data_IF_685780805742
#
_entry.id   IF_685780805742
#
_cell.length_a   1.000
_cell.length_b   1.000
_cell.length_c   1.000
_cell.angle_alpha   90.00
_cell.angle_beta   90.00
_cell.angle_gamma   90.00
#
_symmetry.space_group_name_H-M   'P 1'
#
loop_
_entity.id
_entity.type
_entity.pdbx_description
1 polymer ?
#
# COMPACT_ATOMS: atom_id res chain seq x y z
N UNK A 1 2.39 9.00 25.31
CA UNK A 1 3.55 9.44 24.40
C UNK A 1 3.10 10.76 23.60
N UNK A 2 1.50 9.76 22.38
CA UNK A 2 1.68 10.87 21.41
C UNK A 2 0.99 11.92 22.26
N UNK A 3 0.27 11.67 22.82
CA UNK A 3 -0.76 13.02 23.54
C UNK A 3 0.37 14.39 23.83
N UNK A 4 1.25 13.79 24.72
CA UNK A 4 2.21 14.42 25.43
C UNK A 4 2.93 14.86 24.32
N UNK A 5 3.18 14.48 23.21
CA UNK A 5 4.10 15.28 22.28
C UNK A 5 3.40 16.22 21.71
N UNK A 6 2.03 15.81 21.28
CA UNK A 6 1.20 16.94 20.75
C UNK A 6 0.98 18.18 21.71
N UNK A 7 1.00 18.26 22.90
CA UNK A 7 0.48 19.02 23.85
C UNK A 7 2.25 19.95 23.98
N UNK A 8 3.18 18.96 23.39
CA UNK A 8 4.52 19.88 24.12
C UNK A 8 4.28 20.86 23.11
N UNK A 9 4.67 20.03 21.27
CA UNK A 9 4.43 21.20 20.44
C UNK A 9 3.40 22.42 20.31
N UNK A 10 2.01 21.76 20.15
CA UNK A 10 1.03 23.03 20.11
C UNK A 10 0.52 23.39 20.98
N UNK A 11 0.85 22.97 22.26
CA UNK A 11 0.11 23.41 23.60
C UNK A 11 0.43 24.99 23.72
N UNK A 12 1.86 25.52 22.92
CA UNK A 12 1.37 27.08 23.00
C UNK A 12 0.89 28.28 21.95
N UNK A 13 0.31 27.48 21.13
CA UNK A 13 -0.62 28.13 20.05
C UNK A 13 -1.91 27.67 20.17
N UNK A 14 -2.51 26.86 20.56
CA UNK A 14 -3.65 25.91 20.67
C UNK A 14 -3.82 25.12 21.45
N UNK A 15 -5.57 24.69 22.45
CA UNK A 15 -5.39 23.52 23.46
C UNK A 15 -5.56 22.91 22.58
N UNK A 16 -4.98 21.66 22.89
CA UNK A 16 -4.39 20.26 21.97
C UNK A 16 -6.01 19.27 22.73
N UNK A 17 -6.83 18.65 22.09
CA UNK A 17 -7.37 17.78 22.44
C UNK A 17 -6.95 16.38 22.90
N UNK A 18 -8.25 15.48 23.04
CA UNK A 18 -7.74 13.95 23.39
C UNK A 18 -7.87 13.20 22.35
N UNK A 19 -6.31 12.47 22.09
CA UNK A 19 -6.14 11.82 20.74
C UNK A 19 -7.00 10.85 20.84
N UNK A 20 -7.67 10.53 19.33
CA UNK A 20 -8.51 9.53 19.36
C UNK A 20 -7.75 8.36 18.38
N UNK A 21 -7.79 7.45 19.43
CA UNK A 21 -6.85 5.97 19.56
C UNK A 21 -7.58 5.17 18.61
N UNK A 22 -7.12 3.88 18.26
CA UNK A 22 -7.43 2.72 17.97
C UNK A 22 -8.20 2.03 18.55
N UNK A 23 -9.19 1.44 19.06
CA UNK A 23 -10.01 0.71 19.80
C UNK A 23 -8.70 -1.03 19.77
N UNK A 24 -8.88 -1.83 18.50
CA UNK A 24 -7.54 -2.60 18.65
C UNK A 24 -6.17 -2.48 17.96
N UNK A 25 -5.52 -2.46 18.25
CA UNK A 25 -3.99 -1.89 18.07
C UNK A 25 -3.14 -2.99 17.42
N UNK A 26 -3.57 -4.15 17.30
CA UNK A 26 -3.12 -5.49 16.69
C UNK A 26 -3.53 -5.89 15.29
N UNK A 27 -2.86 -6.18 14.46
CA UNK A 27 -3.17 -6.83 12.79
C UNK A 27 -3.85 -5.68 12.21
N UNK A 28 -3.56 -4.49 12.04
CA UNK A 28 -4.33 -3.35 11.46
C UNK A 28 -3.37 -3.14 10.12
N UNK A 29 -2.49 -3.86 9.68
CA UNK A 29 -2.13 -2.83 8.72
C UNK A 29 -2.28 -4.32 7.63
N UNK A 30 -2.90 -3.01 6.79
CA UNK A 30 -3.78 -4.27 5.13
C UNK A 30 -2.41 -4.59 4.60
N UNK A 31 -1.40 -3.62 4.57
CA UNK A 31 0.00 -3.70 3.79
C UNK A 31 0.93 -4.25 4.57
N UNK A 32 1.29 -5.22 3.81
CA UNK A 32 3.01 -6.69 4.22
C UNK A 32 3.56 -6.23 3.34
N UNK A 33 4.63 -5.82 3.88
CA UNK A 33 6.65 -6.23 3.08
C UNK A 33 7.28 -6.92 3.49
N UNK A 34 7.83 -8.06 3.21
CA UNK A 34 8.62 -8.68 3.23
C UNK A 34 10.48 -9.00 2.28
N UNK A 35 11.38 -8.63 3.13
CA UNK A 35 12.42 -8.72 1.90
C UNK A 35 12.61 -10.11 2.06
N UNK A 36 13.20 -11.01 1.26
CA UNK A 36 13.88 -12.59 1.43
C UNK A 36 15.11 -12.48 1.40
N UNK A 37 15.56 -13.38 2.04
CA UNK A 37 17.51 -13.44 2.03
C UNK A 37 17.55 -15.16 2.18
N UNK A 38 18.60 -15.73 2.14
CA UNK A 38 19.49 -16.36 2.66
C UNK A 38 20.14 -16.21 4.14
N UNK A 39 20.00 -17.06 5.42
CA UNK A 39 20.86 -17.32 6.45
C UNK A 39 22.36 -17.77 6.30
N UNK A 40 22.87 -17.69 7.59
CA UNK A 40 24.66 -18.29 7.24
C UNK A 40 24.37 -19.50 7.19
N UNK A 41 22.95 -20.48 7.44
CA UNK A 41 23.05 -21.58 7.41
C UNK A 41 22.33 -22.16 5.76
N UNK A 42 22.26 -21.10 5.33
CA UNK A 42 21.34 -21.26 3.74
C UNK A 42 20.10 -21.66 3.86
N UNK A 43 19.38 -20.91 4.78
CA UNK A 43 17.73 -21.35 4.74
C UNK A 43 17.14 -20.06 4.34
N UNK A 44 16.45 -20.08 3.79
CA UNK A 44 15.27 -19.00 2.89
C UNK A 44 14.77 -18.84 4.33
N UNK A 45 15.37 -17.58 4.19
CA UNK A 45 14.21 -16.23 5.47
C UNK A 45 13.40 -15.50 4.99
N UNK A 46 12.57 -14.63 5.79
CA UNK A 46 11.78 -13.30 5.13
C UNK A 46 11.52 -12.39 6.36
N UNK A 47 11.37 -11.23 6.21
CA UNK A 47 11.58 -10.28 7.76
C UNK A 47 11.67 -8.78 6.66
N UNK A 48 12.36 -7.78 7.70
CA UNK A 48 12.74 -6.37 7.57
C UNK A 48 14.09 -6.43 7.47
N UNK A 49 14.53 -5.59 6.81
CA UNK A 49 15.91 -4.49 6.48
C UNK A 49 16.63 -4.21 7.98
N UNK A 50 17.32 -4.80 8.68
CA UNK A 50 17.74 -4.15 10.01
C UNK A 50 18.24 -2.08 9.67
N UNK A 51 18.03 -1.34 9.79
CA UNK A 51 18.46 0.14 9.41
C UNK A 51 19.95 -0.11 9.19
N UNK A 52 19.96 0.74 7.88
CA UNK A 52 21.45 1.00 7.15
C UNK A 52 22.06 -0.41 6.93
N UNK A 53 21.33 -1.47 6.64
CA UNK A 53 22.05 -2.42 5.93
C UNK A 53 21.32 -3.27 5.55
N UNK A 54 21.64 -4.68 4.63
CA UNK A 54 21.43 -5.55 4.18
C UNK A 54 20.82 -6.87 4.86
N UNK A 55 21.04 -7.31 5.87
CA UNK A 55 21.18 -7.84 7.02
C UNK A 55 19.22 -7.94 7.53
N UNK A 56 18.58 -9.40 6.97
CA UNK A 56 17.20 -9.09 7.50
C UNK A 56 17.45 -9.75 8.61
N UNK A 57 16.23 -9.21 9.49
CA UNK A 57 15.93 -9.03 10.72
C UNK A 57 14.68 -10.32 10.62
N UNK A 58 14.21 -11.56 10.69
CA UNK A 58 13.76 -12.75 10.25
C UNK A 58 11.94 -12.25 11.46
N UNK A 59 11.27 -12.25 10.13
CA UNK A 59 9.66 -12.09 11.17
C UNK A 59 9.05 -13.35 10.38
N UNK A 60 8.40 -14.31 11.70
CA UNK A 60 7.42 -15.10 11.19
C UNK A 60 6.30 -14.70 11.78
N UNK A 61 5.85 -13.51 12.54
CA UNK A 61 4.46 -13.35 13.09
C UNK A 61 5.10 -11.99 13.46
N UNK A 62 3.90 -10.81 13.09
CA UNK A 62 3.99 -9.91 13.39
C UNK A 62 2.78 -8.93 14.39
N UNK A 63 2.75 -8.47 15.34
CA UNK A 63 1.65 -8.13 16.36
C UNK A 63 0.70 -6.91 15.55
N UNK A 64 1.13 -6.33 14.58
CA UNK A 64 0.78 -5.13 13.52
C UNK A 64 0.26 -5.55 12.17
N UNK A 65 1.08 -6.45 11.90
CA UNK A 65 0.58 -6.88 10.18
C UNK A 65 -0.46 -7.81 10.25
N UNK A 66 -0.89 -7.88 9.11
CA UNK A 66 -2.31 -9.09 8.73
C UNK A 66 -1.59 -10.15 8.80
N UNK A 67 -2.03 -10.83 9.86
CA UNK A 67 -2.14 -12.61 10.27
C UNK A 67 -2.09 -13.42 8.69
N UNK A 68 -3.09 -13.08 8.00
CA UNK A 68 -2.88 -13.87 6.44
C UNK A 68 -2.02 -13.16 5.46
N UNK A 69 -1.53 -12.04 5.50
CA UNK A 69 0.11 -11.59 4.91
C UNK A 69 0.97 -12.18 5.40
N UNK A 70 1.14 -12.59 6.64
CA UNK A 70 2.00 -13.62 7.44
C UNK A 70 2.39 -14.79 7.11
N UNK A 71 0.87 -15.57 7.02
CA UNK A 71 0.82 -16.78 6.08
C UNK A 71 0.86 -17.39 4.54
N UNK A 72 0.69 -16.25 4.21
CA UNK A 72 0.88 -16.14 2.57
C UNK A 72 2.63 -15.93 2.63
N UNK A 73 2.98 -14.78 2.90
CA UNK A 73 4.77 -14.89 3.00
C UNK A 73 5.41 -16.40 3.58
N UNK A 74 5.04 -16.73 4.83
CA UNK A 74 5.26 -18.14 4.91
C UNK A 74 5.11 -19.06 3.78
N UNK A 75 3.56 -19.19 3.63
CA UNK A 75 4.20 -20.47 2.33
C UNK A 75 4.87 -19.92 1.21
N UNK A 76 5.00 -18.80 0.77
CA UNK A 76 5.87 -18.33 -0.23
C UNK A 76 7.18 -18.97 0.17
N UNK A 77 8.03 -18.64 1.08
CA UNK A 77 9.17 -19.15 1.38
C UNK A 77 9.38 -20.77 1.53
N UNK A 78 8.63 -21.25 1.81
CA UNK A 78 8.33 -23.00 1.63
C UNK A 78 8.42 -23.36 -0.04
N UNK A 79 7.73 -22.39 -0.57
CA UNK A 79 7.69 -22.63 -1.92
C UNK A 79 9.11 -22.17 -3.02
N UNK A 80 9.64 -21.19 -2.21
CA UNK A 80 10.80 -21.25 -2.48
C UNK A 80 11.72 -22.18 -2.98
N UNK A 81 11.55 -22.77 -1.60
CA UNK A 81 12.81 -24.12 -1.48
C UNK A 81 12.02 -25.43 -2.18
N UNK A 82 10.92 -25.83 -2.23
CA UNK A 82 10.20 -26.79 -3.05
C UNK A 82 10.65 -26.77 -4.57
N UNK A 83 10.32 -25.01 -5.02
CA UNK A 83 10.49 -24.70 -6.75
C UNK A 83 12.02 -24.82 -6.91
N UNK A 84 13.49 -24.88 -5.67
CA UNK A 84 14.61 -24.71 -5.87
C UNK A 84 14.68 -22.97 -7.08
N UNK A 85 13.97 -22.12 -6.34
CA UNK A 85 14.13 -20.50 -6.24
C UNK A 85 15.25 -20.01 -5.41
N UNK A 86 15.87 -19.09 -5.67
CA UNK A 86 16.44 -18.70 -4.70
C UNK A 86 16.14 -17.33 -4.19
N UNK A 87 16.59 -16.74 -3.07
CA UNK A 87 16.27 -15.07 -3.06
C UNK A 87 17.18 -14.43 -3.72
N UNK A 88 16.79 -13.46 -3.49
CA UNK A 88 17.63 -12.12 -4.18
C UNK A 88 18.87 -11.67 -3.23
N UNK A 89 20.24 -11.90 -3.84
CA UNK A 89 20.87 -11.32 -2.69
C UNK A 89 21.35 -9.48 -3.07
N UNK A 90 21.38 -8.33 -2.65
CA UNK A 90 21.32 -7.06 -2.76
C UNK A 90 22.65 -6.63 -3.01
N UNK A 91 24.02 -7.97 -2.34
CA UNK A 91 25.49 -7.32 -2.71
C UNK A 91 25.86 -7.89 -4.19
N UNK A 92 25.65 -9.22 -4.73
CA UNK A 92 25.60 -9.76 -5.97
C UNK A 92 24.85 -9.23 -6.45
N UNK A 93 24.02 -9.09 -7.20
CA UNK A 93 22.99 -8.67 -7.85
C UNK A 93 22.11 -9.88 -8.44
N UNK A 94 22.34 -11.32 -8.24
CA UNK A 94 21.89 -12.65 -8.08
C UNK A 94 20.88 -13.06 -6.95
N UNK A 95 19.98 -13.96 -7.99
CA UNK A 95 19.26 -14.45 -7.57
C UNK A 95 17.67 -14.42 -7.84
N UNK A 96 16.29 -14.73 -7.82
CA UNK A 96 14.95 -14.61 -7.87
C UNK A 96 14.25 -13.48 -7.48
N UNK A 97 13.81 -13.98 -6.08
CA UNK A 97 12.78 -13.40 -5.38
C UNK A 97 13.71 -12.13 -4.37
N UNK A 98 13.36 -10.63 -4.40
CA UNK A 98 13.75 -9.88 -3.49
C UNK A 98 12.69 -9.70 -2.51
N UNK A 99 11.31 -9.27 -2.66
CA UNK A 99 10.59 -8.92 -1.69
C UNK A 99 9.05 -9.78 -2.10
N UNK A 100 8.96 -9.76 -0.97
CA UNK A 100 6.84 -10.18 -1.49
C UNK A 100 5.99 -8.88 -0.55
N UNK A 101 4.88 -8.26 -1.22
CA UNK A 101 4.01 -7.35 -1.49
C UNK A 101 2.65 -7.90 -1.00
N UNK A 102 2.34 -8.70 0.46
CA UNK A 102 0.50 -8.57 0.69
C UNK A 102 0.21 -7.17 0.56
N UNK A 103 -1.23 -7.23 0.03
CA UNK A 103 -2.39 -6.28 0.03
C UNK A 103 -3.59 -6.51 0.13
N UNK A 104 -4.06 -6.54 1.42
CA UNK A 104 -5.47 -6.70 1.62
C UNK A 104 -6.82 -5.81 1.92
N UNK A 105 -7.76 -5.83 1.23
CA UNK A 105 -8.88 -5.39 2.13
C UNK A 105 -9.59 -6.05 2.91
N UNK A 106 -10.14 -5.06 3.67
CA UNK A 106 -10.33 -5.70 5.16
C UNK A 106 -11.92 -5.57 4.80
N UNK A 107 -12.70 -4.72 3.96
CA UNK A 107 -14.14 -4.89 4.11
C UNK A 107 -14.45 -5.88 2.80
N UNK A 108 -13.80 -5.65 1.90
CA UNK A 108 -13.78 -6.33 0.66
C UNK A 108 -13.22 -8.15 0.47
N UNK A 109 -12.32 -8.48 1.88
CA UNK A 109 -11.47 -9.54 2.05
C UNK A 109 -10.49 -9.85 0.61
N UNK A 110 -10.22 -9.33 -0.34
CA UNK A 110 -9.69 -9.33 -1.62
C UNK A 110 -7.95 -8.96 -0.97
N UNK A 111 -7.44 -10.21 -1.57
CA UNK A 111 -5.93 -10.06 -1.52
C UNK A 111 -4.98 -9.75 -3.04
N UNK A 112 -4.57 -9.16 -2.47
CA UNK A 112 -2.88 -9.11 -3.82
C UNK A 112 -1.52 -9.28 -3.32
N UNK A 113 -1.33 -10.21 -4.00
CA UNK A 113 0.36 -10.82 -3.93
C UNK A 113 1.06 -10.19 -4.90
N UNK A 114 2.26 -9.22 -4.05
CA UNK A 114 3.62 -9.03 -5.75
C UNK A 114 4.60 -10.05 -5.02
N UNK A 115 5.25 -10.01 -6.33
CA UNK A 115 6.38 -11.46 -6.33
C UNK A 115 7.08 -10.16 -6.89
N UNK A 116 8.06 -9.27 -5.51
CA UNK A 116 8.84 -8.89 -6.55
C UNK A 116 9.98 -9.38 -6.60
N UNK A 117 10.77 -9.70 -8.53
CA UNK A 117 12.02 -10.14 -8.75
C UNK A 117 12.99 -9.62 -9.14
N UNK A 118 14.06 -10.13 -9.07
CA UNK A 118 15.31 -9.85 -9.68
C UNK A 118 15.40 -9.77 -10.99
N UNK A 119 14.68 -10.96 -11.97
CA UNK A 119 14.68 -10.79 -13.04
C UNK A 119 13.37 -11.49 -13.60
N UNK A 120 13.19 -11.23 -14.51
CA UNK A 120 12.09 -11.32 -15.74
C UNK A 120 11.32 -12.95 -15.70
N UNK A 121 12.72 -13.45 -15.80
CA UNK A 121 12.46 -14.85 -16.04
C UNK A 121 12.18 -15.55 -14.81
N UNK A 122 11.18 -16.25 -15.12
CA UNK A 122 10.11 -17.04 -13.52
C UNK A 122 10.10 -18.63 -13.82
N UNK A 123 11.24 -19.52 -13.46
CA UNK A 123 11.12 -20.65 -13.49
C UNK A 123 9.78 -21.35 -13.08
N UNK A 124 9.07 -22.36 -14.13
CA UNK A 124 7.56 -22.87 -13.39
C UNK A 124 6.63 -21.92 -12.97
N UNK A 125 6.42 -20.99 -13.42
CA UNK A 125 5.77 -19.99 -13.05
C UNK A 125 4.08 -20.34 -12.66
N UNK A 126 3.84 -21.01 -13.82
CA UNK A 126 2.44 -21.85 -13.92
C UNK A 126 2.31 -22.23 -12.18
N UNK A 127 3.38 -23.01 -12.37
CA UNK A 127 2.94 -24.14 -11.33
C UNK A 127 3.38 -23.50 -10.25
N UNK A 128 4.01 -23.26 -10.06
CA UNK A 128 4.08 -21.75 -8.26
C UNK A 128 3.12 -21.37 -8.04
N UNK A 129 2.45 -20.72 -8.94
CA UNK A 129 1.31 -20.01 -9.09
C UNK A 129 0.33 -20.92 -8.24
N UNK A 130 0.12 -21.41 -9.19
CA UNK A 130 -1.48 -22.59 -8.96
C UNK A 130 -1.11 -23.22 -7.42
N UNK A 131 0.56 -23.38 -7.26
CA UNK A 131 0.11 -23.90 -6.01
C UNK A 131 0.39 -23.67 -4.96
N UNK A 132 0.54 -21.83 -4.80
CA UNK A 132 0.30 -20.59 -4.25
C UNK A 132 -1.19 -20.43 -4.08
N UNK A 133 -2.15 -20.21 -5.02
CA UNK A 133 -3.40 -20.43 -5.17
C UNK A 133 -4.16 -21.76 -4.72
N UNK A 134 -3.78 -23.15 -4.79
CA UNK A 134 -4.32 -23.99 -4.22
C UNK A 134 -4.31 -24.33 -2.72
N UNK A 135 -3.32 -23.31 -1.87
CA UNK A 135 -3.09 -23.23 -0.67
C UNK A 135 -3.71 -22.10 -0.26
N UNK A 136 -3.70 -21.02 -0.50
CA UNK A 136 -4.48 -19.47 -0.47
C UNK A 136 -5.82 -19.17 -1.50
N UNK A 137 -6.66 -20.39 -1.32
CA UNK A 137 -7.95 -20.06 -2.90
C UNK A 137 -8.32 -18.51 -2.46
N UNK A 138 -8.03 -17.73 -1.33
CA UNK A 138 -8.84 -16.55 -1.01
C UNK A 138 -7.85 -15.02 -1.93
N UNK A 139 -6.63 -15.64 -2.31
CA UNK A 139 -6.13 -14.39 -2.83
C UNK A 139 -6.50 -14.26 -4.28
N UNK A 140 -7.28 -13.05 -4.53
CA UNK A 140 -7.58 -12.56 -5.50
C UNK A 140 -6.49 -12.06 -7.07
N UNK A 141 -6.01 -12.08 -6.48
CA UNK A 141 -4.57 -11.30 -7.69
C UNK A 141 -3.37 -11.85 -6.83
N UNK A 142 -2.43 -12.34 -8.41
CA UNK A 142 -0.52 -11.97 -7.89
C UNK A 142 -0.16 -11.41 -9.10
N UNK A 143 0.66 -10.75 -9.02
CA UNK A 143 1.38 -9.97 -9.95
C UNK A 143 2.95 -9.70 -9.79
N UNK A 144 3.65 -10.44 -10.49
CA UNK A 144 5.02 -10.15 -10.70
C UNK A 144 5.90 -8.77 -10.83
N UNK A 145 5.92 -8.44 -10.35
CA UNK A 145 7.18 -6.99 -10.45
C UNK A 145 8.50 -7.24 -10.64
N UNK A 146 9.14 -6.95 -11.70
CA UNK A 146 10.53 -6.80 -11.91
C UNK A 146 11.34 -5.72 -11.79
N UNK A 147 12.16 -5.78 -10.63
CA UNK A 147 13.32 -4.79 -10.66
C UNK A 147 14.71 -5.36 -9.95
N UNK A 148 14.85 -5.10 -10.97
CA UNK A 148 16.61 -5.58 -11.37
C UNK A 148 17.80 -4.48 -11.17
N UNK A 149 17.01 -3.25 -10.51
CA UNK A 149 18.39 -2.33 -10.47
C UNK A 149 18.53 -2.02 -8.64
N UNK A 150 19.55 -1.42 -8.91
CA UNK A 150 20.68 -1.25 -7.59
C UNK A 150 19.76 -0.25 -6.83
N UNK A 151 18.70 -0.41 -6.30
CA UNK A 151 17.58 0.60 -5.64
C UNK A 151 17.41 0.06 -4.09
N UNK A 152 17.07 1.10 -3.41
CA UNK A 152 15.75 1.34 -1.99
C UNK A 152 14.57 1.17 -2.60
N UNK A 153 14.70 1.60 -3.80
CA UNK A 153 12.79 1.27 -4.03
C UNK A 153 12.41 -0.42 -4.05
N UNK A 154 11.53 -0.43 -3.94
CA UNK A 154 11.00 -1.72 -3.48
C UNK A 154 10.48 -2.04 -4.90
N UNK A 155 9.59 -1.55 -5.48
CA UNK A 155 8.78 -1.75 -6.96
C UNK A 155 9.66 -1.29 -7.64
N UNK A 156 9.93 -1.81 -9.25
CA UNK A 156 10.26 -1.68 -10.31
C UNK A 156 9.79 -1.09 -11.28
N UNK A 157 9.60 -0.76 -12.23
CA UNK A 157 9.19 -0.24 -13.15
C UNK A 157 7.88 -1.22 -14.36
N UNK A 158 8.31 -2.42 -14.15
CA UNK A 158 7.70 -3.47 -15.40
C UNK A 158 6.84 -4.14 -13.79
N UNK A 159 5.56 -4.82 -14.39
CA UNK A 159 4.88 -5.51 -13.98
C UNK A 159 3.77 -6.44 -14.66
N UNK A 160 3.63 -7.69 -14.45
CA UNK A 160 2.80 -8.55 -15.28
C UNK A 160 1.67 -9.41 -14.16
N UNK A 161 1.02 -9.38 -14.94
CA UNK A 161 -0.35 -9.74 -14.01
C UNK A 161 0.15 -11.44 -14.08
N UNK A 162 -0.02 -12.18 -13.03
CA UNK A 162 -0.03 -13.83 -13.04
C UNK A 162 -1.43 -14.54 -12.61
N UNK A 163 -2.26 -13.86 -12.79
CA UNK A 163 -3.62 -14.61 -12.04
C UNK A 163 -4.00 -13.18 -11.47
N UNK A 164 -5.47 -12.90 -11.91
CA UNK A 164 -6.54 -12.10 -11.56
C UNK A 164 -6.33 -11.07 -12.26
N UNK A 165 -7.04 -9.88 -12.15
CA UNK A 165 -7.17 -8.40 -12.78
C UNK A 165 -5.74 -7.58 -12.00
N UNK A 166 -4.96 -7.81 -11.50
CA UNK A 166 -3.46 -7.14 -11.35
C UNK A 166 -4.12 -6.14 -10.18
N UNK A 167 -5.00 -5.82 -9.71
CA UNK A 167 -5.70 -4.95 -8.49
C UNK A 167 -6.27 -5.72 -7.56
N UNK A 168 -6.63 -5.16 -6.40
CA UNK A 168 -7.78 -5.48 -5.63
C UNK A 168 -8.67 -4.17 -5.30
N UNK A 169 -9.70 -4.10 -5.02
CA UNK A 169 -11.24 -3.28 -4.99
C UNK A 169 -10.95 -3.83 -3.38
N UNK A 170 -11.50 -2.32 -2.42
CA UNK A 170 -11.30 -1.83 -1.23
C UNK A 170 -12.55 -0.72 -0.33
N UNK A 171 -13.37 -1.05 0.51
CA UNK A 171 -14.07 0.20 0.97
C UNK A 171 -13.86 0.93 1.71
N UNK A 172 -13.70 1.98 2.01
CA UNK A 172 -13.62 3.16 2.88
C UNK A 172 -14.92 4.08 3.06
N UNK A 173 -15.62 3.47 4.09
CA UNK A 173 -16.93 4.49 4.17
C UNK A 173 -18.09 3.84 3.28
N UNK A 174 -18.58 4.92 2.81
CA UNK A 174 -19.47 4.15 1.38
C UNK A 174 -18.58 4.46 -0.10
N UNK A 175 -17.33 4.59 0.00
CA UNK A 175 -16.58 4.33 -0.73
C UNK A 175 -15.88 3.96 -1.33
N UNK A 176 -15.84 3.02 -3.16
CA UNK A 176 -15.15 1.93 -3.72
C UNK A 176 -13.80 2.62 -4.02
N UNK A 177 -12.43 1.99 -3.60
CA UNK A 177 -11.08 2.15 -4.26
C UNK A 177 -10.23 1.00 -4.71
N UNK A 178 -10.04 1.20 -6.21
CA UNK A 178 -9.45 0.38 -7.43
C UNK A 178 -7.71 0.38 -6.30
N UNK A 179 -7.72 -0.28 -5.74
CA UNK A 179 -5.22 -0.14 -5.37
C UNK A 179 -4.78 -1.36 -6.03
N UNK A 180 -3.98 -0.69 -7.15
CA UNK A 180 -2.86 -1.34 -8.10
C UNK A 180 -2.00 -1.93 -6.81
N UNK A 181 -0.82 -2.61 -7.53
CA UNK A 181 0.44 -2.55 -6.79
C UNK A 181 1.51 -1.69 -6.25
N UNK A 182 1.82 -0.41 -7.37
CA UNK A 182 2.16 1.00 -6.66
C UNK A 182 1.20 1.82 -6.05
N UNK A 183 -0.44 1.57 -6.17
CA UNK A 183 -0.78 2.75 -5.46
C UNK A 183 -0.64 2.88 -3.76
N UNK A 184 -0.18 3.91 -3.39
CA UNK A 184 -0.39 4.14 -2.24
C UNK A 184 -1.67 3.87 -1.33
N UNK A 185 -2.15 3.23 -0.54
CA UNK A 185 -3.25 3.39 0.31
C UNK A 185 -3.06 2.77 1.90
N UNK A 186 -4.20 3.80 2.40
CA UNK A 186 -3.68 4.10 3.98
C UNK A 186 -3.84 2.47 5.01
N UNK A 187 -2.50 2.22 5.48
CA UNK A 187 -2.39 1.32 5.75
C UNK A 187 -3.69 0.35 7.31
N UNK A 188 -3.66 1.32 7.47
CA UNK A 188 -5.19 1.20 8.59
C UNK A 188 -6.36 1.59 8.11
N UNK A 189 -6.91 1.20 7.19
CA UNK A 189 -8.72 1.43 7.01
C UNK A 189 -9.35 1.99 7.95
N UNK A 190 -9.69 0.98 9.66
CA UNK A 190 -10.32 1.74 10.29
C UNK A 190 -10.41 3.01 10.53
N UNK A 191 -8.85 3.19 11.18
CA UNK A 191 -8.49 4.51 11.57
C UNK A 191 -8.34 5.21 10.35
N UNK A 192 -8.24 5.25 9.46
CA UNK A 192 -8.25 6.38 8.14
C UNK A 192 -9.92 6.91 7.89
N UNK A 193 -10.53 6.07 8.08
CA UNK A 193 -12.19 6.06 8.03
C UNK A 193 -12.30 7.05 9.80
N UNK A 194 -11.91 6.69 10.60
CA UNK A 194 -12.03 7.83 11.50
C UNK A 194 -11.46 9.21 11.55
N UNK A 195 -10.33 9.26 11.14
CA UNK A 195 -9.00 10.58 10.21
C UNK A 195 -10.00 10.67 9.15
N UNK A 196 -10.42 10.92 8.26
CA UNK A 196 -11.29 11.12 7.09
C UNK A 196 -12.48 12.03 7.56
N UNK A 197 -13.49 10.77 8.24
CA UNK A 197 -14.87 11.70 8.67
C UNK A 197 -13.72 13.14 9.85
N UNK A 198 -13.40 13.04 10.76
CA UNK A 198 -13.17 14.00 11.76
C UNK A 198 -12.43 15.28 10.55
N UNK A 199 -11.13 14.95 9.63
CA UNK A 199 -11.00 16.22 8.57
C UNK A 199 -12.08 16.99 8.66
N UNK A 200 -12.93 15.75 7.90
CA UNK A 200 -14.65 16.97 7.03
C UNK A 200 -15.32 17.75 8.35
N UNK A 201 -15.66 17.12 9.33
CA UNK A 201 -16.20 17.56 10.68
C UNK A 201 -15.31 18.96 10.40
N UNK A 202 -14.09 18.94 11.10
CA UNK A 202 -13.17 20.50 11.01
C UNK A 202 -13.27 21.15 9.66
N UNK A 203 -13.15 20.37 8.42
CA UNK A 203 -13.30 21.32 7.66
C UNK A 203 -14.48 22.52 7.42
N UNK A 204 -15.92 21.52 7.93
CA UNK A 204 -16.61 22.56 8.01
C UNK A 204 -17.64 22.96 6.36
N UNK A 205 -17.45 21.77 5.67
CA UNK A 205 -17.87 22.17 4.42
C UNK A 205 -19.23 21.88 4.00
N UNK A 206 -19.95 23.27 3.36
CA UNK A 206 -21.38 23.58 2.94
C UNK A 206 -22.13 22.89 1.97
N UNK A 207 -21.04 22.15 0.56
CA UNK A 207 -21.18 22.08 -0.28
C UNK A 207 -21.25 23.34 -1.39
N UNK A 208 -20.31 24.48 -0.95
CA UNK A 208 -20.02 25.68 -1.36
C UNK A 208 -18.56 25.80 -1.98
N UNK A 209 -17.51 25.33 -1.51
CA UNK A 209 -16.63 25.44 -1.14
C UNK A 209 -15.80 24.37 -2.12
N UNK A 210 -14.30 25.13 -2.73
CA UNK A 210 -13.67 23.98 -3.42
C UNK A 210 -12.18 23.67 -2.71
N UNK A 211 -12.69 22.28 -2.65
CA UNK A 211 -11.03 21.63 -1.81
C UNK A 211 -10.33 20.92 -2.71
N UNK A 212 -8.84 21.52 -1.97
CA UNK A 212 -7.30 21.04 -3.03
C UNK A 212 -7.26 20.38 -2.40
N UNK A 213 -6.96 18.90 -2.80
CA UNK A 213 -6.24 17.89 -2.22
C UNK A 213 -4.85 18.17 -2.78
N UNK A 214 -3.91 18.43 -2.39
CA UNK A 214 -2.53 19.36 -2.58
C UNK A 214 -1.94 17.99 -3.31
N UNK A 215 -1.85 16.75 -2.36
CA UNK A 215 -1.23 15.47 -2.75
C UNK A 215 -1.44 14.11 -2.32
N UNK A 216 -2.80 14.08 -3.26
CA UNK A 216 -4.18 13.35 -3.55
C UNK A 216 -3.73 11.68 -3.87
N UNK A 217 -2.54 11.43 -4.18
CA UNK A 217 -2.30 9.93 -4.55
C UNK A 217 -3.68 9.13 -5.46
N UNK A 218 -3.91 8.11 -4.83
CA UNK A 218 -5.23 8.03 -5.78
C UNK A 218 -7.04 8.62 -5.49
N UNK A 219 -6.33 9.55 -5.03
CA UNK A 219 -7.54 10.59 -4.81
C UNK A 219 -8.72 10.00 -3.76
N UNK A 220 -7.61 9.33 -2.23
CA UNK A 220 -8.92 8.73 -1.71
C UNK A 220 -9.72 9.97 -0.76
N UNK A 221 -9.09 11.05 -0.28
CA UNK A 221 -9.47 11.98 0.64
C UNK A 221 -10.09 12.69 -0.04
N UNK A 222 -9.88 13.37 -1.46
CA UNK A 222 -10.70 14.25 -2.23
C UNK A 222 -11.95 13.65 -2.67
N UNK A 223 -12.32 12.16 -2.93
CA UNK A 223 -13.63 11.75 -3.28
C UNK A 223 -14.24 11.46 -2.07
N UNK A 224 -13.80 11.52 -0.90
CA UNK A 224 -14.42 10.96 0.36
C UNK A 224 -14.90 12.53 0.71
N UNK A 225 -14.01 13.38 0.42
CA UNK A 225 -14.72 14.67 0.51
C UNK A 225 -15.97 15.58 -0.17
N UNK A 226 -15.97 14.41 -1.50
CA UNK A 226 -16.69 15.35 -2.78
C UNK A 226 -18.39 15.10 -2.79
N UNK A 227 -18.73 14.63 -1.99
CA UNK A 227 -20.28 14.76 -1.89
C UNK A 227 -20.94 16.03 -0.64
N UNK A 228 -19.45 16.69 -0.06
CA UNK A 228 -19.77 17.69 0.57
C UNK A 228 -18.85 19.10 0.23
N UNK A 229 -18.36 19.13 -0.96
CA UNK A 229 -17.94 20.55 -1.71
C UNK A 229 -18.37 20.30 -2.81
N UNK A 230 -18.48 21.79 -3.35
CA UNK A 230 -18.92 21.68 -4.58
C UNK A 230 -18.13 21.36 -5.55
N UNK A 231 -16.67 21.54 -5.45
CA UNK A 231 -15.68 20.79 -6.71
C UNK A 231 -14.43 20.52 -5.74
N UNK A 232 -13.76 19.11 -6.01
CA UNK A 232 -12.72 19.02 -5.83
C UNK A 232 -11.46 18.98 -6.37
N UNK A 233 -10.56 19.12 -6.03
CA UNK A 233 -9.18 19.62 -6.92
C UNK A 233 -8.29 18.72 -6.71
N UNK A 234 -7.83 17.42 -7.08
CA UNK A 234 -6.92 16.72 -6.71
C UNK A 234 -5.49 17.33 -7.29
N UNK A 235 -4.08 17.19 -6.73
CA UNK A 235 -3.05 17.15 -7.38
C UNK A 235 -1.77 16.65 -6.46
N UNK A 236 -1.06 15.95 -7.98
CA UNK A 236 -0.41 14.68 -7.32
C UNK A 236 1.10 14.86 -9.01
N UNK A 237 1.83 14.02 -8.18
CA UNK A 237 3.10 14.37 -9.15
C UNK A 237 3.38 13.08 -9.63
N UNK A 238 2.94 11.64 -9.37
CA UNK A 238 2.92 10.63 -9.97
C UNK A 238 1.92 10.39 -11.04
N UNK A 239 1.60 10.01 -12.10
CA UNK A 239 1.15 10.06 -12.98
C UNK A 239 0.32 8.60 -13.26
N UNK A 240 0.72 7.73 -12.46
CA UNK A 240 0.33 6.22 -12.28
C UNK A 240 -0.81 6.32 -11.28
N UNK A 241 -0.73 6.91 -10.27
CA UNK A 241 -1.86 7.74 -8.50
C UNK A 241 -2.68 8.24 -9.36
N UNK A 242 -2.59 9.60 -10.42
CA UNK A 242 -3.35 10.36 -10.97
C UNK A 242 -4.54 9.34 -11.67
N UNK A 243 -3.69 8.04 -12.56
CA UNK A 243 -4.64 7.58 -13.25
C UNK A 243 -5.70 6.95 -12.39
N UNK A 244 -5.28 6.00 -11.33
CA UNK A 244 -5.56 5.82 -10.32
C UNK A 244 -7.07 6.65 -10.15
N UNK A 245 -6.70 7.64 -9.39
CA UNK A 245 -7.42 8.63 -8.49
C UNK A 245 -8.56 8.76 -9.72
N UNK A 246 -8.67 8.86 -10.70
CA UNK A 246 -9.70 9.20 -11.99
C UNK A 246 -10.45 7.94 -11.92
N UNK A 247 -9.70 6.92 -12.37
CA UNK A 247 -10.49 5.57 -11.84
C UNK A 247 -11.62 5.50 -10.74
N UNK A 248 -10.88 6.04 -9.61
CA UNK A 248 -11.35 5.85 -8.53
C UNK A 248 -12.67 6.61 -7.96
N UNK A 249 -12.42 8.06 -9.22
CA UNK A 249 -13.51 9.13 -9.07
C UNK A 249 -14.61 8.21 -9.55
N UNK A 250 -14.49 7.98 -10.77
CA UNK A 250 -15.31 7.22 -11.92
C UNK A 250 -16.21 5.88 -11.24
N UNK A 251 -16.01 5.08 -10.22
CA UNK A 251 -16.00 4.55 -9.83
C UNK A 251 -16.99 4.67 -8.53
N UNK A 252 -16.79 5.70 -7.81
CA UNK A 252 -17.86 6.23 -7.04
C UNK A 252 -18.73 7.21 -7.33
N UNK A 253 -18.84 7.58 -8.56
CA UNK A 253 -19.11 8.45 -9.35
C UNK A 253 -19.50 10.59 -8.74
N UNK A 254 -18.33 10.35 -8.08
CA UNK A 254 -17.76 11.93 -8.20
C UNK A 254 -17.13 12.70 -9.31
N UNK A 255 -18.48 13.42 -9.65
CA UNK A 255 -18.00 13.93 -11.05
C UNK A 255 -17.58 15.38 -11.05
N UNK A 256 -17.85 15.93 -9.81
CA UNK A 256 -17.36 17.12 -9.00
C UNK A 256 -15.42 16.75 -8.70
N UNK A 257 -15.35 16.17 -9.70
CA UNK A 257 -14.06 15.97 -9.03
C UNK A 257 -12.50 15.73 -10.52
N UNK A 258 -11.68 16.74 -10.08
CA UNK A 258 -10.51 16.81 -11.03
C UNK A 258 -9.00 16.48 -10.45
N UNK A 259 -8.37 15.58 -11.67
CA UNK A 259 -7.44 15.04 -10.72
C UNK A 259 -5.92 15.54 -12.14
N UNK A 260 -5.23 16.40 -11.73
CA UNK A 260 -3.67 17.14 -12.23
C UNK A 260 -2.72 16.42 -11.91
N UNK A 261 -1.78 16.00 -12.75
CA UNK A 261 -0.21 15.47 -12.63
C UNK A 261 0.55 16.29 -13.05
N UNK A 262 1.08 17.08 -11.80
CA UNK A 262 2.07 18.33 -11.48
C UNK A 262 2.26 18.05 -9.65
N UNK A 263 3.67 19.04 -10.04
CA UNK A 263 4.03 19.47 -8.70
C UNK A 263 2.68 20.25 -8.14
N UNK A 264 2.18 20.08 -6.63
CA UNK A 264 1.59 21.04 -6.18
C UNK A 264 1.72 22.36 -5.44
N UNK A 265 3.43 22.50 -5.31
CA UNK A 265 3.44 24.20 -5.65
C UNK A 265 3.83 24.92 -6.46
N UNK A 266 4.28 24.67 -7.41
CA UNK A 266 4.00 25.16 -9.11
C UNK A 266 2.54 25.22 -9.28
N UNK A 267 1.42 23.82 -8.94
CA UNK A 267 0.16 24.50 -9.34
C UNK A 267 -0.55 25.56 -8.08
N UNK A 268 -0.47 25.39 -6.93
CA UNK A 268 -0.74 26.55 -6.32
C UNK A 268 -0.33 27.93 -6.37
N UNK A 269 0.47 27.86 -6.91
CA UNK A 269 1.26 29.34 -7.15
C UNK A 269 0.71 29.79 -8.56
N UNK A 270 0.39 28.96 -9.35
CA UNK A 270 -0.21 29.52 -10.84
C UNK A 270 -1.98 29.58 -10.79
N UNK A 271 -2.29 28.86 -9.44
CA UNK A 271 -3.65 29.13 -8.94
C UNK A 271 -4.02 30.31 -7.84
N UNK A 272 -2.81 30.97 -8.24
CA UNK A 272 -3.01 32.03 -6.73
C UNK A 272 -3.50 33.73 -7.61
#
# INVERSE_FOLDING_TARGET
YKQVKCIRLLGKFCRVGEIIGMENPYHYRNKVQAAFALDRHSNIISGVYQSSSHKIVPVTVCMTEDEKADEIIGTIRRLLKNFKLRPYNEDTGRGFLRHVLVKRGFKSGQIMVVLVTGTRDFPKKKDFVATLLKIHPEITTVVQNVNNQKTSMVLGNRSEVLFGDGYITEQLGDFSFRISPKAFYQINPIQTEVLYNTTLEFAGLTGKETVIDAYCGTGTIGIFASPKAKKVVGVELNPDAVKDARVNAKLNSAENTEFYNADAGEFLADAA
#
